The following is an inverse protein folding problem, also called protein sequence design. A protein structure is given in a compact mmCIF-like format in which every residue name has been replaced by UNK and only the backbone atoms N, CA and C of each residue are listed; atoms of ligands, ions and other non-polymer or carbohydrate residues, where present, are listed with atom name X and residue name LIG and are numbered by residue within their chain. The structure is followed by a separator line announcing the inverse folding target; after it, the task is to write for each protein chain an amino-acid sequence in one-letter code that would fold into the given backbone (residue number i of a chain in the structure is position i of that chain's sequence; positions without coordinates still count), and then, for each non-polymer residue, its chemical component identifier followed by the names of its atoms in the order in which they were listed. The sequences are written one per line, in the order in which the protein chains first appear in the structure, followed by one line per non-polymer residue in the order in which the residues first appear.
data_IF_471123412879
#
_entry.id   IF_471123412879
#
_cell.length_a   1.000
_cell.length_b   1.000
_cell.length_c   1.000
_cell.angle_alpha   90.00
_cell.angle_beta   90.00
_cell.angle_gamma   90.00
#
_symmetry.space_group_name_H-M   'P 1'
#
loop_
_entity.id
_entity.type
_entity.pdbx_description
1 polymer ?
#
# COMPACT_ATOMS: atom_id res chain seq x y z
N UNK A 1 -10.32 3.02 -18.16
CA UNK A 1 -11.35 3.47 -17.46
C UNK A 1 -11.10 4.35 -16.45
N UNK A 2 -10.25 4.56 -15.37
CA UNK A 2 -10.21 5.45 -14.42
C UNK A 2 -9.35 6.56 -15.28
N UNK A 3 -9.15 7.15 -16.35
CA UNK A 3 -9.01 8.13 -16.77
C UNK A 3 -10.15 9.07 -17.19
N UNK A 4 -11.34 8.11 -17.58
CA UNK A 4 -12.36 8.47 -18.17
C UNK A 4 -13.33 8.86 -16.70
N UNK A 5 -13.12 8.73 -15.63
CA UNK A 5 -13.71 9.34 -14.02
C UNK A 5 -14.18 8.23 -13.51
N UNK A 6 -14.52 6.55 -14.36
CA UNK A 6 -15.20 5.31 -13.82
C UNK A 6 -13.99 5.13 -12.66
N UNK A 7 -14.46 4.25 -11.39
CA UNK A 7 -13.82 3.49 -10.75
C UNK A 7 -13.65 2.40 -11.31
N UNK A 8 -12.13 2.20 -11.92
CA UNK A 8 -11.96 1.08 -12.28
C UNK A 8 -10.97 -0.10 -11.16
N UNK A 9 -11.45 -1.64 -11.21
CA UNK A 9 -10.30 -2.08 -10.94
C UNK A 9 -9.94 -3.29 -11.35
N UNK A 10 -9.08 -4.11 -10.87
CA UNK A 10 -8.91 -5.63 -11.67
C UNK A 10 -8.55 -6.51 -10.50
N UNK A 11 -8.33 -7.99 -10.95
CA UNK A 11 -7.33 -8.73 -9.53
C UNK A 11 -6.89 -9.87 -11.12
N UNK A 12 -5.71 -9.92 -9.73
CA UNK A 12 -4.43 -11.02 -10.33
C UNK A 12 -3.85 -11.45 -9.26
N UNK A 13 -2.75 -12.06 -9.76
CA UNK A 13 -1.59 -12.87 -8.82
C UNK A 13 -0.50 -12.70 -8.91
N UNK A 14 0.66 -12.48 -8.27
CA UNK A 14 2.30 -12.37 -9.06
C UNK A 14 2.46 -12.80 -10.42
N UNK A 15 2.43 -13.92 -11.24
CA UNK A 15 2.32 -13.94 -12.24
C UNK A 15 2.05 -12.33 -13.41
N UNK A 16 0.73 -12.18 -13.19
CA UNK A 16 -0.05 -10.99 -13.66
C UNK A 16 0.52 -9.24 -13.45
N UNK A 17 0.83 -9.31 -12.30
CA UNK A 17 1.61 -8.05 -11.89
C UNK A 17 3.02 -7.77 -12.51
N UNK A 18 3.61 -8.91 -12.85
CA UNK A 18 4.76 -9.01 -13.54
C UNK A 18 4.39 -8.73 -15.24
N UNK A 19 3.01 -8.53 -15.65
CA UNK A 19 2.61 -8.65 -17.34
C UNK A 19 2.65 -6.99 -16.90
N UNK A 20 1.52 -6.81 -16.00
CA UNK A 20 0.91 -5.21 -15.78
C UNK A 20 2.05 -4.18 -15.31
N UNK A 21 3.20 -4.41 -15.48
CA UNK A 21 4.07 -3.62 -14.67
C UNK A 21 4.67 -2.11 -15.66
N UNK A 22 4.43 -2.42 -16.87
CA UNK A 22 4.46 -1.25 -17.65
C UNK A 22 3.28 -0.18 -17.58
N UNK A 23 2.12 -0.76 -17.30
CA UNK A 23 1.25 0.04 -17.47
C UNK A 23 0.96 0.76 -16.02
N UNK A 24 1.33 0.23 -15.03
CA UNK A 24 1.09 0.23 -13.63
C UNK A 24 2.60 1.19 -13.54
N UNK A 25 3.15 1.80 -14.64
CA UNK A 25 4.22 2.82 -14.64
C UNK A 25 3.55 3.52 -15.42
N UNK A 26 2.34 3.68 -16.71
CA UNK A 26 2.39 4.62 -17.41
C UNK A 26 0.72 5.24 -15.90
N UNK A 27 0.07 4.14 -15.33
CA UNK A 27 -0.56 4.84 -14.18
C UNK A 27 -0.33 5.84 -13.32
N UNK A 28 0.67 5.27 -12.77
CA UNK A 28 1.58 6.43 -11.62
C UNK A 28 2.29 7.49 -12.44
N UNK A 29 2.58 7.85 -13.22
CA UNK A 29 3.09 8.85 -13.94
C UNK A 29 2.26 9.47 -14.61
N UNK A 30 0.96 9.23 -15.45
CA UNK A 30 -0.37 9.80 -15.66
C UNK A 30 -1.17 10.12 -14.75
N UNK A 31 -0.27 9.49 -13.63
CA UNK A 31 -2.18 10.03 -12.53
C UNK A 31 -2.99 9.86 -12.28
N UNK A 32 -3.74 8.24 -13.32
CA UNK A 32 -4.75 7.46 -13.60
C UNK A 32 -5.43 6.60 -12.27
N UNK A 33 -6.27 6.93 -11.79
CA UNK A 33 -6.85 5.89 -10.65
C UNK A 33 -7.21 5.04 -10.43
N UNK A 34 -6.66 3.81 -10.30
CA UNK A 34 -7.02 2.51 -10.68
C UNK A 34 -6.34 1.12 -9.28
N UNK A 35 -7.79 0.17 -9.24
CA UNK A 35 -7.35 -0.69 -8.14
C UNK A 35 -6.69 -1.65 -8.83
N UNK A 36 -5.68 -2.31 -8.16
CA UNK A 36 -5.31 -4.04 -8.38
C UNK A 36 -4.97 -4.84 -7.08
N UNK A 37 -6.62 -5.61 -7.08
CA UNK A 37 -5.82 -6.88 -5.79
C UNK A 37 -4.97 -7.81 -6.66
N UNK A 38 -4.18 -8.12 -6.03
CA UNK A 38 -3.00 -8.93 -5.45
C UNK A 38 -3.20 -10.22 -4.97
N UNK A 39 -3.48 -11.23 -5.68
CA UNK A 39 -4.12 -12.38 -4.49
C UNK A 39 -3.13 -13.28 -4.46
N UNK A 40 -2.25 -12.63 -3.24
CA UNK A 40 -0.99 -13.74 -3.28
C UNK A 40 -0.67 -14.80 -3.67
N UNK A 41 0.42 -15.86 -4.42
CA UNK A 41 0.47 -16.99 -4.16
C UNK A 41 2.09 -17.49 -4.36
N UNK A 42 2.27 -18.65 -3.59
CA UNK A 42 3.55 -19.24 -3.85
C UNK A 42 4.66 -18.71 -5.24
N UNK A 43 5.33 -18.02 -5.45
CA UNK A 43 6.46 -17.88 -6.58
C UNK A 43 7.37 -18.76 -6.36
N UNK A 44 8.68 -18.27 -7.18
CA UNK A 44 8.54 -17.63 -8.51
C UNK A 44 7.99 -18.17 -9.57
N UNK A 45 7.75 -17.60 -10.93
CA UNK A 45 7.08 -18.25 -12.08
C UNK A 45 5.73 -18.32 -11.56
N UNK A 46 5.52 -19.57 -12.50
CA UNK A 46 4.01 -20.72 -12.10
C UNK A 46 3.99 -20.95 -10.28
N UNK A 47 5.39 -20.90 -9.72
CA UNK A 47 5.47 -21.31 -8.34
C UNK A 47 4.30 -22.69 -8.21
N UNK A 48 3.55 -22.39 -6.62
CA UNK A 48 3.14 -23.72 -6.52
C UNK A 48 1.44 -22.94 -6.63
N UNK A 49 0.25 -22.70 -7.53
CA UNK A 49 -0.75 -21.83 -7.46
C UNK A 49 -2.01 -21.76 -6.31
N UNK A 50 -1.88 -23.18 -5.72
CA UNK A 50 -2.47 -23.52 -4.80
C UNK A 50 -2.17 -23.45 -3.67
N UNK A 51 -1.33 -22.56 -2.66
CA UNK A 51 -0.73 -22.41 -1.59
C UNK A 51 -0.22 -20.75 -1.54
N UNK A 52 -0.50 -20.54 -0.45
CA UNK A 52 -0.33 -19.12 0.14
C UNK A 52 0.89 -18.71 0.13
N UNK A 53 1.64 -17.49 -0.09
CA UNK A 53 2.70 -16.28 0.57
C UNK A 53 2.26 -15.27 0.12
N UNK A 54 3.24 -14.61 0.89
CA UNK A 54 3.20 -12.80 0.43
C UNK A 54 4.27 -12.09 0.34
N UNK A 55 4.85 -13.32 -0.72
CA UNK A 55 6.31 -12.79 -1.62
C UNK A 55 6.18 -11.55 -2.61
N UNK A 56 4.75 -11.00 -2.86
CA UNK A 56 4.79 -10.12 -3.41
C UNK A 56 5.19 -8.55 -3.73
N UNK A 57 5.21 -8.16 -1.81
CA UNK A 57 5.09 -6.76 -1.29
C UNK A 57 6.17 -5.96 -1.77
N UNK A 58 7.49 -6.00 -2.04
CA UNK A 58 8.77 -5.70 -2.48
C UNK A 58 8.36 -5.21 -4.38
N UNK A 59 7.88 -6.24 -4.82
CA UNK A 59 7.98 -6.30 -6.12
C UNK A 59 6.49 -5.25 -6.52
N UNK A 60 5.85 -5.03 -5.37
CA UNK A 60 4.20 -4.40 -5.43
C UNK A 60 4.65 -2.68 -5.83
N UNK A 61 5.39 -2.82 -4.04
CA UNK A 61 6.01 -1.20 -3.81
C UNK A 61 6.72 -0.68 -4.83
N UNK A 62 7.71 -1.34 -5.60
CA UNK A 62 8.66 -0.70 -6.57
C UNK A 62 8.15 -0.73 -8.06
N UNK A 63 6.99 -1.38 -7.86
CA UNK A 63 6.82 -1.84 -9.25
C UNK A 63 6.56 -1.10 -10.49
N UNK A 64 7.12 -1.36 -11.53
CA UNK A 64 8.14 -0.66 -12.86
C UNK A 64 9.43 -0.20 -12.90
N UNK A 65 9.46 0.58 -14.03
CA UNK A 65 11.21 1.02 -14.32
C UNK A 65 10.88 2.29 -13.91
N UNK A 66 12.14 2.67 -13.71
CA UNK A 66 12.28 4.43 -12.77
C UNK A 66 11.97 4.47 -11.64
N UNK A 67 11.69 5.42 -11.20
CA UNK A 67 11.51 5.92 -9.28
C UNK A 67 10.03 5.65 -9.40
N UNK A 68 9.37 4.21 -9.67
CA UNK A 68 8.31 3.92 -9.01
C UNK A 68 8.09 3.62 -7.83
N UNK A 69 6.87 4.21 -7.40
CA UNK A 69 6.35 3.74 -5.53
C UNK A 69 4.84 3.90 -5.64
N UNK A 70 4.25 2.66 -5.20
CA UNK A 70 2.73 2.39 -5.10
C UNK A 70 2.15 2.07 -3.76
N UNK A 71 0.83 3.17 -3.59
CA UNK A 71 0.64 2.54 -1.98
C UNK A 71 0.03 1.37 -2.14
N UNK A 72 -0.21 0.47 -1.13
CA UNK A 72 -0.08 -0.95 -0.82
C UNK A 72 -1.30 -1.12 0.03
N UNK A 73 -2.12 -1.67 0.31
CA UNK A 73 -3.19 -2.42 1.61
C UNK A 73 -2.81 -3.35 1.43
N UNK A 74 -3.33 -3.81 3.19
CA UNK A 74 -2.84 -5.52 3.76
C UNK A 74 -3.90 -5.57 4.26
N UNK A 75 -5.28 -6.23 3.65
CA UNK A 75 -6.14 -6.66 4.82
C UNK A 75 -5.99 -8.34 5.16
N UNK A 76 -6.30 -8.30 6.44
CA UNK A 76 -6.27 -9.22 7.53
C UNK A 76 -7.19 -10.40 7.64
N UNK A 77 -8.17 -10.14 7.36
CA UNK A 77 -9.95 -10.65 7.42
C UNK A 77 -10.75 -10.29 5.99
N UNK A 78 -11.94 -11.43 6.11
CA UNK A 78 -12.71 -11.40 4.93
C UNK A 78 -13.78 -9.59 5.11
N UNK A 79 -13.82 -9.27 6.52
CA UNK A 79 -14.79 -7.79 6.74
C UNK A 79 -13.57 -6.67 6.31
N UNK A 80 -12.10 -7.10 6.53
CA UNK A 80 -11.15 -6.00 6.35
C UNK A 80 -11.09 -5.92 4.18
N UNK A 81 -11.07 -7.52 3.91
CA UNK A 81 -11.14 -6.92 2.58
C UNK A 81 -12.47 -6.44 1.98
N UNK A 82 -13.86 -6.41 2.83
CA UNK A 82 -14.85 -5.66 2.36
C UNK A 82 -14.68 -4.01 2.21
N UNK A 83 -13.76 -3.91 3.49
CA UNK A 83 -14.11 -2.55 3.81
C UNK A 83 -13.16 -2.13 2.75
N UNK A 84 -11.30 -2.64 2.99
CA UNK A 84 -10.51 -2.28 1.92
C UNK A 84 -10.88 -2.04 0.36
N UNK A 85 -11.82 -2.91 0.07
CA UNK A 85 -12.49 -2.16 -1.67
C UNK A 85 -12.65 -1.28 -1.79
N UNK A 86 -13.69 -0.45 -0.59
CA UNK A 86 -14.20 1.09 -0.32
C UNK A 86 -12.54 1.95 -0.58
N UNK A 87 -12.55 1.55 0.36
CA UNK A 87 -10.55 2.62 0.84
C UNK A 87 -10.17 2.54 -0.27
N UNK A 88 -9.98 1.65 -0.76
CA UNK A 88 -8.63 1.31 -1.85
C UNK A 88 -9.32 2.34 -3.37
N UNK A 89 -10.68 2.11 -3.21
CA UNK A 89 -11.07 3.85 -4.39
C UNK A 89 -10.81 5.04 -4.37
N UNK A 90 -11.46 5.22 -3.17
CA UNK A 90 -11.23 6.46 -1.99
C UNK A 90 -10.19 6.79 -2.34
N UNK A 91 -8.97 6.02 -1.50
CA UNK A 91 -7.64 6.24 -1.97
C UNK A 91 -7.05 6.40 -3.23
N UNK A 92 -7.25 5.61 -4.15
CA UNK A 92 -7.20 5.83 -5.47
C UNK A 92 -7.49 7.23 -6.27
N UNK A 93 -8.79 7.67 -6.40
CA UNK A 93 -9.34 9.19 -6.50
C UNK A 93 -8.96 9.89 -6.02
N UNK A 94 -8.43 9.66 -4.72
CA UNK A 94 -7.56 10.86 -4.14
C UNK A 94 -6.38 11.08 -4.14
N UNK A 95 -5.44 10.10 -4.57
CA UNK A 95 -4.12 10.07 -4.34
C UNK A 95 -3.31 10.17 -6.23
N UNK A 96 -4.96 10.25 -7.18
CA UNK A 96 -5.15 10.30 -8.02
C UNK A 96 -3.84 9.00 -8.87
N UNK A 97 -3.62 7.80 -8.02
CA UNK A 97 -2.83 6.54 -8.48
C UNK A 97 -3.20 5.09 -8.54
N UNK A 98 -2.12 3.96 -8.75
CA UNK A 98 -2.83 2.68 -8.32
C UNK A 98 -2.36 2.64 -7.44
N UNK A 99 -3.90 2.00 -6.93
CA UNK A 99 -3.72 1.32 -5.33
C UNK A 99 -3.51 -0.24 -5.68
N UNK A 100 -2.50 -0.97 -5.29
CA UNK A 100 -2.55 -2.36 -4.71
C UNK A 100 -3.24 -2.69 -3.73
N UNK A 101 -4.33 -4.10 -3.69
CA UNK A 101 -4.86 -4.36 -2.22
C UNK A 101 -3.96 -6.01 -2.17
N UNK A 102 -3.08 -5.75 -1.63
CA UNK A 102 -2.41 -7.59 -1.38
C UNK A 102 -2.96 -8.26 -0.40
N UNK A 103 -3.62 -8.83 -0.81
CA UNK A 103 -4.11 -10.32 -0.14
C UNK A 103 -3.24 -11.72 -0.72
N UNK A 104 -3.82 -12.39 0.57
CA UNK A 104 -3.01 -14.18 -0.05
C UNK A 104 -4.22 -14.85 -0.42
N UNK A 105 -3.96 -16.16 -1.24
CA UNK A 105 -4.62 -17.14 -1.52
C UNK A 105 -5.45 -17.70 -0.11
N UNK A 106 -4.95 -17.82 1.51
CA UNK A 106 -5.26 -17.86 2.63
C UNK A 106 -6.61 -17.46 2.44
N UNK A 107 -6.68 -16.07 2.60
CA UNK A 107 -8.06 -15.27 2.73
C UNK A 107 -8.63 -15.21 1.06
N UNK A 108 -8.24 -15.62 -0.27
CA UNK A 108 -8.77 -15.86 -1.59
C UNK A 108 -9.47 -16.98 -1.81
N UNK A 109 -8.99 -17.94 -1.19
CA UNK A 109 -9.81 -19.54 -1.59
C UNK A 109 -10.28 -19.95 -0.17
N UNK A 110 -9.97 -19.81 0.90
CA UNK A 110 -10.51 -20.50 1.94
C UNK A 110 -11.38 -19.88 2.42
N UNK A 111 -12.39 -20.55 3.42
CA UNK A 111 -13.51 -20.00 4.26
C UNK A 111 -13.59 -19.63 5.67
N UNK A 112 -13.79 -18.45 5.63
CA UNK A 112 -13.24 -17.60 6.93
C UNK A 112 -14.56 -17.44 7.78
N UNK A 113 -14.45 -17.11 8.81
CA UNK A 113 -15.41 -16.88 10.05
C UNK A 113 -15.11 -15.39 9.25
N UNK A 114 -16.71 -14.33 9.56
CA UNK A 114 -16.38 -13.06 9.55
C UNK A 114 -17.41 -12.25 10.41
N UNK A 115 -17.14 -11.58 10.90
CA UNK A 115 -18.33 -10.19 11.38
C UNK A 115 -18.79 -9.91 10.07
N UNK A 116 -20.08 -9.36 10.35
CA UNK A 116 -20.91 -8.50 9.34
C UNK A 116 -20.36 -7.59 8.78
N UNK A 117 -20.68 -7.58 7.54
CA UNK A 117 -20.51 -6.51 6.71
C UNK A 117 -20.97 -5.41 6.85
N UNK A 118 -20.24 -4.41 7.21
CA UNK A 118 -21.18 -2.77 7.73
C UNK A 118 -20.77 -2.25 6.00
N UNK A 119 -21.92 -1.60 5.43
CA UNK A 119 -21.80 -0.66 4.39
C UNK A 119 -21.79 0.73 4.76
N UNK A 120 -20.86 1.22 3.95
CA UNK A 120 -20.68 2.79 3.94
C UNK A 120 -21.31 3.57 3.68
N UNK A 121 -22.13 4.57 4.77
CA UNK A 121 -23.07 5.71 4.38
C UNK A 121 -22.32 6.87 4.31
N UNK A 122 -21.19 6.54 4.38
CA UNK A 122 -20.43 8.11 3.28
C UNK A 122 -21.00 7.96 2.02
N UNK A 123 -20.80 9.27 1.12
CA UNK A 123 -20.77 9.05 -0.02
C UNK A 123 -19.69 8.65 -0.80
N UNK A 124 -19.04 8.41 -2.00
CA UNK A 124 -17.92 7.58 -2.21
C UNK A 124 -16.84 8.89 -2.49
N UNK A 125 -15.75 9.03 -2.04
CA UNK A 125 -14.60 9.99 -2.11
C UNK A 125 -14.21 10.31 -3.64
N UNK A 126 -14.35 11.14 -4.42
CA UNK A 126 -13.59 11.67 -5.40
C UNK A 126 -12.64 12.07 -5.39
N UNK A 127 -12.37 12.82 -4.88
CA UNK A 127 -10.88 13.61 -4.60
C UNK A 127 -11.01 14.52 -5.08
N UNK A 128 -9.87 15.37 -5.44
CA UNK A 128 -9.82 16.45 -6.14
C UNK A 128 -10.58 16.84 -7.67
N UNK A 129 -11.72 16.66 -7.88
CA UNK A 129 -12.80 16.88 -9.39
C UNK A 129 -12.65 18.57 -9.36
N UNK A 130 -12.69 19.00 -10.42
CA UNK A 130 -13.35 20.43 -10.41
C UNK A 130 -14.55 20.22 -11.51
N UNK A 131 -15.75 20.85 -11.05
CA UNK A 131 -17.12 20.75 -12.51
C UNK A 131 -16.62 21.86 -13.36
N UNK A 132 -17.67 22.14 -13.93
CA UNK A 132 -18.02 23.44 -14.92
C UNK A 132 -18.10 24.75 -14.48
N UNK A 133 -17.94 24.96 -13.41
CA UNK A 133 -18.57 26.13 -12.26
C UNK A 133 -17.06 26.57 -12.20
N UNK A 134 -16.46 25.22 -11.14
CA UNK A 134 -15.22 25.60 -10.76
C UNK A 134 -13.92 26.16 -11.82
N UNK A 135 -13.71 25.35 -13.06
CA UNK A 135 -13.19 26.17 -13.94
C UNK A 135 -13.55 27.68 -14.66
N UNK A 136 -14.69 27.93 -14.28
CA UNK A 136 -15.07 29.09 -14.86
C UNK A 136 -14.75 29.88 -13.24
N UNK A 137 -14.68 29.87 -12.57
CA UNK A 137 -13.82 30.77 -11.29
C UNK A 137 -12.37 30.85 -11.25
N UNK A 138 -12.02 29.92 -11.88
CA UNK A 138 -10.49 29.55 -11.75
C UNK A 138 -9.51 30.57 -13.24
N UNK A 139 -10.89 31.43 -13.93
CA UNK A 139 -10.33 31.94 -15.29
C UNK A 139 -9.27 31.59 -16.01
N UNK A 140 -9.68 30.49 -16.10
CA UNK A 140 -8.09 29.96 -17.28
C UNK A 140 -6.34 29.30 -16.50
N UNK A 141 -6.78 29.99 -14.80
CA UNK A 141 -5.42 29.14 -14.45
C UNK A 141 -5.47 28.32 -13.70
N UNK A 142 -5.79 27.17 -14.74
CA UNK A 142 -5.61 25.54 -14.57
C UNK A 142 -4.80 24.83 -14.98
N UNK A 143 -3.69 23.87 -14.11
CA UNK A 143 -3.36 22.93 -15.43
C UNK A 143 -3.33 21.77 -14.45
N UNK A 144 -3.11 20.59 -15.58
CA UNK A 144 -3.72 19.48 -15.00
C UNK A 144 -2.33 18.83 -13.55
N UNK A 145 -1.61 19.33 -13.61
CA UNK A 145 -0.29 18.69 -12.71
C UNK A 145 0.33 20.06 -11.97
N UNK A 146 -0.35 21.03 -11.67
CA UNK A 146 -0.34 22.24 -11.21
C UNK A 146 -0.76 22.03 -9.47
N UNK A 147 0.24 21.98 -8.53
CA UNK A 147 0.06 21.58 -7.24
C UNK A 147 -0.27 23.03 -6.84
N UNK A 148 -1.86 23.25 -6.25
CA UNK A 148 -1.87 24.29 -6.12
C UNK A 148 -2.06 24.62 -4.11
N UNK A 149 -1.99 23.19 -3.33
CA UNK A 149 -2.27 23.15 -2.01
C UNK A 149 -0.78 22.55 -1.38
N UNK A 150 0.01 22.50 -2.23
CA UNK A 150 1.49 21.88 -1.93
C UNK A 150 1.62 20.20 -1.27
N UNK A 151 0.42 19.75 -1.25
CA UNK A 151 0.25 17.96 -0.99
C UNK A 151 1.23 17.26 -1.90
N UNK A 152 1.07 18.05 -3.36
CA UNK A 152 1.73 17.16 -4.84
C UNK A 152 0.08 16.55 -5.56
N UNK A 153 -1.11 16.47 -4.95
CA UNK A 153 -1.97 16.17 -5.60
C UNK A 153 -2.91 17.40 -6.19
N UNK A 154 -2.55 17.63 -7.69
CA UNK A 154 -3.60 18.50 -8.41
C UNK A 154 -4.96 17.82 -8.58
N UNK A 155 -5.53 19.34 -9.08
CA UNK A 155 -7.09 19.26 -9.03
C UNK A 155 -7.19 18.86 -10.81
N UNK A 156 -8.06 17.86 -11.18
CA UNK A 156 -8.43 17.16 -12.34
C UNK A 156 -9.80 17.47 -12.91
N UNK A 157 -10.38 17.12 -14.15
CA UNK A 157 -11.24 17.24 -14.90
C UNK A 157 -11.57 15.60 -15.09
N UNK A 158 -12.83 15.10 -15.06
CA UNK A 158 -12.81 13.93 -16.15
C UNK A 158 -13.82 14.34 -17.34
N UNK A 159 -13.66 13.54 -18.51
CA UNK A 159 -14.06 13.47 -19.92
C UNK A 159 -15.58 13.64 -19.71
N UNK A 160 -16.34 14.32 -20.35
CA UNK A 160 -17.11 14.80 -20.70
C UNK A 160 -17.21 16.38 -19.44
N UNK A 161 -16.57 17.16 -18.57
CA UNK A 161 -16.61 18.16 -18.63
C UNK A 161 -17.09 18.96 -19.21
N UNK A 162 -18.59 19.85 -19.69
CA UNK A 162 -18.50 20.09 -20.28
C UNK A 162 -17.99 22.34 -20.26
N UNK A 163 -16.99 22.33 -20.29
CA UNK A 163 -16.20 23.86 -19.99
C UNK A 163 -14.76 23.61 -20.98
N UNK A 164 -14.62 24.57 -21.87
CA UNK A 164 -13.78 24.41 -22.92
C UNK A 164 -12.31 24.70 -22.54
N UNK A 165 -11.95 24.50 -21.08
CA UNK A 165 -10.37 24.29 -20.39
C UNK A 165 -10.60 23.35 -19.57
N UNK A 166 -11.38 22.56 -19.64
CA UNK A 166 -11.38 21.16 -19.01
C UNK A 166 -10.35 20.14 -20.05
N UNK A 167 -10.03 20.33 -21.26
CA UNK A 167 -9.73 19.51 -21.93
C UNK A 167 -8.14 19.60 -21.82
N UNK A 168 -7.39 18.74 -21.16
CA UNK A 168 -6.02 18.35 -20.91
C UNK A 168 -6.01 16.46 -22.09
N UNK A 169 -4.68 16.81 -22.01
CA UNK A 169 -3.75 15.35 -22.79
C UNK A 169 -2.70 14.40 -21.97
N UNK A 170 -3.55 13.51 -21.39
CA UNK A 170 -3.08 12.50 -20.77
C UNK A 170 -1.64 11.64 -21.34
N UNK A 171 -0.26 12.12 -20.60
CA UNK A 171 0.68 11.33 -22.09
C UNK A 171 1.22 10.33 -20.42
N UNK A 172 2.47 9.00 -21.59
CA UNK A 172 3.27 8.69 -20.49
C UNK A 172 4.83 9.28 -20.73
N UNK A 173 4.56 10.58 -21.32
CA UNK A 173 6.30 11.16 -22.11
C UNK A 173 6.28 11.92 -20.89
N UNK A 174 7.30 13.00 -20.73
CA UNK A 174 7.78 14.06 -19.81
C UNK A 174 6.38 14.92 -20.73
N UNK A 175 6.11 16.12 -19.43
CA UNK A 175 5.22 16.90 -19.61
C UNK A 175 5.44 18.09 -18.59
N UNK A 176 4.82 19.23 -19.01
CA UNK A 176 4.88 20.05 -17.79
C UNK A 176 3.55 20.22 -17.13
N UNK A 177 3.44 21.21 -16.28
CA UNK A 177 2.50 21.38 -15.29
C UNK A 177 0.83 21.22 -16.06
N UNK A 178 0.59 21.63 -17.08
CA UNK A 178 -0.27 21.85 -18.10
C UNK A 178 -0.59 20.85 -19.24
N UNK A 179 0.09 19.53 -18.39
CA UNK A 179 0.21 18.99 -19.83
C UNK A 179 0.46 18.89 -21.39
N UNK A 180 1.42 19.72 -21.40
CA UNK A 180 1.91 19.70 -22.41
C UNK A 180 3.53 18.87 -22.81
N UNK A 181 3.87 18.57 -23.94
CA UNK A 181 5.07 18.04 -24.00
C UNK A 181 6.48 18.40 -23.80
N UNK A 182 6.91 17.82 -22.75
CA UNK A 182 8.11 18.73 -22.55
C UNK A 182 9.49 17.60 -22.57
N UNK A 183 10.89 17.88 -22.93
CA UNK A 183 11.87 16.87 -22.54
C UNK A 183 13.16 18.45 -21.90
N UNK A 184 12.32 19.77 -21.48
CA UNK A 184 13.00 20.42 -20.35
C UNK A 184 13.59 19.81 -19.00
N UNK A 185 15.08 19.89 -18.65
CA UNK A 185 15.08 18.94 -17.59
C UNK A 185 14.42 19.51 -16.00
N UNK A 186 13.96 21.43 -16.20
CA UNK A 186 13.09 21.48 -15.22
C UNK A 186 12.22 21.35 -14.86
N UNK A 187 10.89 21.00 -16.24
CA UNK A 187 9.71 20.68 -16.19
C UNK A 187 9.80 18.72 -15.21
N UNK A 188 10.55 18.00 -15.67
CA UNK A 188 10.87 16.77 -15.26
C UNK A 188 11.05 16.43 -13.79
N UNK A 189 12.27 17.03 -13.46
CA UNK A 189 12.63 17.38 -11.70
C UNK A 189 11.35 18.04 -10.98
N UNK A 190 10.65 19.38 -11.32
CA UNK A 190 9.79 19.49 -11.03
C UNK A 190 8.64 18.49 -10.40
N UNK A 191 8.23 17.65 -11.82
CA UNK A 191 6.97 16.65 -11.64
C UNK A 191 7.36 15.48 -10.71
N UNK A 192 8.87 15.12 -10.67
CA UNK A 192 9.14 14.25 -10.29
C UNK A 192 9.70 14.40 -8.27
N UNK A 193 9.30 15.66 -7.89
CA UNK A 193 9.63 16.09 -6.92
C UNK A 193 8.39 16.38 -6.44
N UNK A 194 6.99 16.75 -7.54
CA UNK A 194 6.24 16.58 -6.63
C UNK A 194 5.25 14.83 -6.87
N UNK A 195 5.59 14.61 -7.17
CA UNK A 195 5.37 13.14 -7.21
C UNK A 195 5.63 12.32 -5.81
N UNK A 196 6.81 12.26 -5.65
CA UNK A 196 7.40 12.39 -4.59
C UNK A 196 6.72 13.08 -3.14
N UNK A 197 6.51 13.71 -3.65
CA UNK A 197 5.36 14.77 -2.16
C UNK A 197 4.14 13.97 -2.27
N UNK A 198 3.35 14.09 -3.27
CA UNK A 198 2.33 13.11 -3.32
C UNK A 198 2.08 11.49 -2.47
N UNK A 199 3.27 11.00 -3.04
CA UNK A 199 3.59 9.75 -2.43
C UNK A 199 3.49 10.22 -0.75
N UNK A 200 4.60 10.69 -0.17
CA UNK A 200 4.80 10.96 1.30
C UNK A 200 3.23 11.72 1.94
N UNK A 201 2.93 12.33 1.45
CA UNK A 201 1.15 12.76 1.39
C UNK A 201 0.23 11.68 1.60
N UNK A 202 0.03 10.31 0.68
CA UNK A 202 0.03 9.24 0.89
C UNK A 202 0.20 8.45 2.69
N UNK A 203 1.57 8.60 2.86
CA UNK A 203 1.61 8.29 4.65
C UNK A 203 0.73 8.72 5.67
N UNK A 204 -0.31 10.34 5.28
CA UNK A 204 -1.15 10.27 6.39
C UNK A 204 -2.46 9.93 5.79
N UNK A 205 -2.97 9.62 4.59
CA UNK A 205 -4.05 9.03 4.13
C UNK A 205 -4.57 7.06 3.86
N UNK A 206 -3.40 7.10 3.90
CA UNK A 206 -3.59 5.75 3.99
C UNK A 206 -3.61 5.06 5.51
N UNK A 207 -4.70 3.37 5.51
CA UNK A 207 -5.37 3.58 6.96
C UNK A 207 -4.38 3.29 8.05
N UNK A 208 -3.81 3.65 9.25
CA UNK A 208 -3.24 3.52 10.27
C UNK A 208 -3.16 2.08 10.36
N UNK A 209 -1.83 1.66 11.04
CA UNK A 209 -1.86 0.20 11.82
C UNK A 209 -2.65 0.09 13.03
N UNK A 210 -2.73 -1.32 13.25
CA UNK A 210 -3.63 -1.49 14.77
C UNK A 210 -1.99 -1.60 15.76
N UNK A 211 -2.17 -1.26 16.74
CA UNK A 211 -0.83 -1.28 17.51
C UNK A 211 -1.80 -2.15 18.90
N UNK A 212 -1.10 -2.48 19.43
CA UNK A 212 -1.39 -2.88 21.05
C UNK A 212 -0.17 -2.97 21.87
N UNK A 213 -0.20 -1.72 22.72
CA UNK A 213 1.54 -1.35 23.66
C UNK A 213 1.42 -2.14 25.15
N UNK A 214 2.15 -2.99 25.31
CA UNK A 214 2.52 -3.50 26.57
C UNK A 214 3.81 -2.72 27.29
N UNK A 215 3.75 -2.04 28.12
CA UNK A 215 4.47 -1.26 28.78
C UNK A 215 5.37 -2.15 29.21
N UNK A 216 4.99 -3.74 29.79
CA UNK A 216 6.16 -4.59 30.31
C UNK A 216 6.91 -4.82 29.54
N UNK A 217 6.67 -4.92 28.16
CA UNK A 217 7.36 -5.39 26.45
C UNK A 217 8.31 -4.34 26.63
N UNK A 218 9.61 -5.29 26.26
CA UNK A 218 10.90 -4.35 26.03
C UNK A 218 11.16 -4.99 23.84
N UNK A 219 10.19 -5.90 23.44
CA UNK A 219 10.48 -6.17 22.44
C UNK A 219 8.78 -5.81 21.79
N UNK A 220 8.64 -5.66 20.22
CA UNK A 220 7.99 -5.47 19.70
C UNK A 220 7.47 -6.53 18.57
N UNK A 221 6.13 -7.14 18.33
CA UNK A 221 6.15 -8.36 16.89
C UNK A 221 5.09 -7.06 15.79
N UNK A 222 5.87 -7.24 15.12
CA UNK A 222 5.15 -6.79 13.56
C UNK A 222 4.98 -7.71 12.41
N UNK A 223 3.22 -7.81 12.41
CA UNK A 223 2.88 -8.36 11.10
C UNK A 223 2.26 -8.03 9.65
N UNK A 224 1.60 -8.53 9.11
CA UNK A 224 0.41 -8.15 8.42
C UNK A 224 -0.17 -9.02 7.52
N UNK A 225 -1.64 -8.68 7.15
CA UNK A 225 -2.28 -9.80 6.48
C UNK A 225 -3.08 -10.81 7.17
N UNK A 226 -3.11 -11.88 6.19
CA UNK A 226 -3.76 -13.38 6.88
C UNK A 226 -2.61 -13.58 8.15
N UNK A 227 -1.39 -13.60 8.54
CA UNK A 227 -0.68 -14.07 9.65
C UNK A 227 -1.23 -13.07 10.91
N UNK A 228 -1.93 -12.59 11.47
CA UNK A 228 -2.43 -11.54 12.80
C UNK A 228 -3.17 -13.11 13.76
N UNK A 229 -3.72 -13.81 13.67
CA UNK A 229 -4.26 -14.96 14.21
C UNK A 229 -3.11 -16.01 14.75
N UNK A 230 -1.90 -16.09 13.86
CA UNK A 230 -1.32 -17.18 14.07
C UNK A 230 0.00 -16.58 14.91
N UNK A 231 0.11 -14.66 14.57
CA UNK A 231 1.09 -14.21 15.56
C UNK A 231 0.54 -13.79 17.06
N UNK A 232 -0.94 -13.35 17.16
CA UNK A 232 -1.57 -13.51 18.28
C UNK A 232 -1.28 -14.76 19.22
N UNK A 233 -1.57 -15.87 18.50
CA UNK A 233 -1.10 -16.89 19.39
C UNK A 233 -0.41 -17.01 19.85
N UNK A 234 0.86 -16.85 18.77
CA UNK A 234 2.59 -16.88 19.35
C UNK A 234 2.86 -16.29 20.47
N UNK A 235 2.11 -14.44 20.67
CA UNK A 235 2.23 -13.84 21.67
C UNK A 235 1.66 -14.49 22.86
N UNK A 236 0.39 -15.10 23.30
CA UNK A 236 0.00 -15.93 24.28
C UNK A 236 0.75 -16.66 24.59
N UNK A 237 1.55 -17.20 23.58
CA UNK A 237 2.70 -18.86 23.96
C UNK A 237 4.05 -18.32 24.74
N UNK A 238 4.52 -17.32 23.95
CA UNK A 238 5.95 -16.15 24.43
C UNK A 238 5.51 -15.30 25.98
N UNK A 239 4.32 -15.12 26.27
CA UNK A 239 3.87 -14.59 27.71
C UNK A 239 3.53 -15.84 28.62
N UNK A 240 3.30 -16.92 28.44
CA UNK A 240 3.45 -18.39 28.68
C UNK A 240 5.25 -18.82 29.43
N UNK A 241 5.85 -18.62 28.47
CA UNK A 241 7.67 -18.06 27.92
C UNK A 241 8.26 -17.33 29.03
N UNK A 242 7.08 -16.42 29.74
CA UNK A 242 7.75 -14.87 30.64
C UNK A 242 8.19 -13.86 29.43
N UNK A 243 7.90 -13.91 28.00
CA UNK A 243 8.22 -13.17 27.29
C UNK A 243 7.11 -11.79 26.96
N UNK A 244 7.01 -11.25 27.72
CA UNK A 244 6.01 -9.83 27.46
C UNK A 244 6.67 -9.10 26.07
N UNK A 245 5.51 -8.86 24.86
CA UNK A 245 5.64 -8.13 24.00
C UNK A 245 5.08 -7.62 23.43
N UNK A 246 4.82 -6.53 22.88
CA UNK A 246 3.89 -5.44 22.09
C UNK A 246 3.65 -6.05 20.83
N UNK A 247 3.02 -5.79 19.84
CA UNK A 247 1.97 -6.09 19.00
C UNK A 247 1.49 -4.63 17.59
N UNK A 248 1.93 -4.83 16.51
CA UNK A 248 1.69 -3.62 15.54
C UNK A 248 1.15 -4.75 14.29
N UNK A 249 -0.10 -4.63 14.10
CA UNK A 249 -0.55 -5.27 12.13
C UNK A 249 -0.30 -3.67 11.23
N UNK A 250 0.67 -3.99 10.26
CA UNK A 250 0.66 -2.98 9.52
C UNK A 250 -0.60 -3.17 8.51
N UNK A 251 -1.18 -2.35 8.83
CA UNK A 251 -2.64 -2.42 7.60
C UNK A 251 -2.16 -1.37 5.78
N UNK A 252 -1.04 -0.94 5.84
CA UNK A 252 -0.45 -0.30 4.97
C UNK A 252 0.48 0.35 4.18
N UNK A 253 1.37 0.25 3.53
CA UNK A 253 2.17 1.09 3.00
C UNK A 253 2.00 2.44 1.57
N UNK A 254 2.79 3.40 2.01
CA UNK A 254 3.84 3.87 2.53
C UNK A 254 3.43 4.08 4.23
N UNK A 255 4.61 3.91 4.98
CA UNK A 255 4.55 4.03 6.36
C UNK A 255 4.30 4.99 7.43
N UNK A 256 3.38 5.15 7.75
CA UNK A 256 2.99 6.39 9.01
C UNK A 256 3.73 6.47 9.90
N UNK A 257 3.77 7.65 10.42
CA UNK A 257 4.35 7.98 11.59
C UNK A 257 4.33 7.36 12.52
N UNK A 258 3.77 6.89 13.50
CA UNK A 258 2.89 5.22 14.08
C UNK A 258 3.86 4.41 14.31
N UNK A 259 4.13 3.77 12.88
CA UNK A 259 5.08 2.41 12.65
C UNK A 259 6.59 3.14 12.97
N UNK A 260 7.14 4.48 12.49
CA UNK A 260 8.27 4.64 13.05
C UNK A 260 8.52 4.88 14.68
N UNK A 261 7.41 5.29 15.66
CA UNK A 261 7.18 5.30 16.66
C UNK A 261 7.07 4.12 17.55
N UNK A 262 6.66 3.12 17.34
CA UNK A 262 6.45 1.78 17.60
C UNK A 262 7.71 1.22 17.16
N UNK A 263 8.96 0.98 16.50
CA UNK A 263 9.75 0.85 16.20
C UNK A 263 11.09 1.88 17.44
N UNK A 264 10.66 2.78 17.00
CA UNK A 264 11.15 3.78 18.37
C UNK A 264 11.40 3.75 19.61
N UNK A 265 10.44 2.77 20.24
CA UNK A 265 9.68 2.19 21.35
C UNK A 265 10.14 1.04 22.39
N UNK A 266 10.79 0.14 20.89
CA UNK A 266 11.11 -0.74 21.39
C UNK A 266 12.86 -1.12 21.29
N UNK A 267 13.28 -2.03 22.29
CA UNK A 267 14.66 -2.49 21.83
C UNK A 267 15.24 -3.19 20.24
N UNK A 268 14.13 -4.50 20.07
CA UNK A 268 13.86 -4.75 19.27
C UNK A 268 12.78 -5.20 18.65
N UNK A 269 12.13 -5.20 16.93
CA UNK A 269 10.89 -5.58 17.01
C UNK A 269 10.90 -6.98 15.57
N UNK A 270 10.68 -7.70 15.51
CA UNK A 270 10.63 -8.73 15.37
C UNK A 270 9.72 -8.73 13.80
N UNK A 271 9.62 -8.37 12.66
CA UNK A 271 9.11 -8.47 11.43
C UNK A 271 8.47 -10.32 11.07
N UNK A 272 7.44 -10.26 11.44
CA UNK A 272 6.61 -11.72 11.10
C UNK A 272 6.39 -11.97 9.59
N UNK A 273 6.86 -13.09 8.87
CA UNK A 273 6.38 -12.48 7.38
C UNK A 273 6.38 -13.79 6.71
N UNK A 274 5.19 -14.12 6.06
CA UNK A 274 5.35 -15.33 5.27
C UNK A 274 5.68 -15.22 3.91
N UNK A 275 6.76 -15.08 3.66
CA UNK A 275 7.95 -15.44 2.47
C UNK A 275 9.18 -15.15 2.58
N UNK A 276 10.32 -15.71 1.72
CA UNK A 276 11.46 -16.25 2.36
C UNK A 276 12.54 -15.28 2.63
N UNK A 277 12.21 -13.97 1.83
CA UNK A 277 13.40 -12.71 1.97
C UNK A 277 12.93 -11.84 3.39
N UNK A 278 11.75 -11.76 3.92
CA UNK A 278 11.71 -10.59 4.60
C UNK A 278 11.30 -8.99 4.12
N UNK A 279 10.66 -9.48 3.16
CA UNK A 279 10.07 -8.33 2.18
C UNK A 279 9.61 -6.93 2.91
N UNK A 280 8.90 -7.13 3.56
CA UNK A 280 8.47 -6.10 4.55
C UNK A 280 9.57 -5.69 5.68
N UNK A 281 10.77 -6.03 5.77
CA UNK A 281 11.56 -5.95 6.87
C UNK A 281 12.37 -5.23 6.22
N UNK A 282 13.08 -5.17 5.29
CA UNK A 282 13.86 -4.69 3.78
C UNK A 282 12.96 -3.18 3.78
N UNK A 283 11.83 -3.18 3.22
CA UNK A 283 11.06 -2.08 3.26
C UNK A 283 11.43 -1.22 4.05
N UNK A 284 11.06 -1.91 5.35
CA UNK A 284 10.85 -0.98 6.66
C UNK A 284 12.37 0.13 6.94
N UNK A 285 13.66 -1.05 6.89
CA UNK A 285 14.79 -0.51 7.31
C UNK A 285 15.17 0.32 6.23
N UNK A 286 14.40 0.42 5.00
CA UNK A 286 14.96 1.48 3.74
C UNK A 286 14.54 2.88 4.42
N UNK A 287 12.56 2.63 4.71
CA UNK A 287 11.91 4.08 5.14
C UNK A 287 12.43 4.40 6.51
N UNK A 288 12.91 3.71 7.23
CA UNK A 288 13.31 4.08 8.37
C UNK A 288 15.06 3.83 8.64
N UNK A 289 15.74 4.22 7.78
CA UNK A 289 17.46 3.43 7.69
C UNK A 289 17.95 3.96 9.44
N UNK A 290 17.75 4.94 10.16
CA UNK A 290 18.35 4.87 11.28
C UNK A 290 17.95 4.20 12.22
N UNK A 291 16.25 3.30 12.13
CA UNK A 291 16.22 2.43 12.88
C UNK A 291 16.45 0.80 12.77
N UNK A 292 17.09 0.66 11.33
CA UNK A 292 17.09 -0.53 10.45
C UNK A 292 17.95 -1.75 11.74
N UNK A 293 18.75 -1.34 12.57
CA UNK A 293 18.96 -2.39 13.48
C UNK A 293 18.27 -2.59 14.48
N UNK A 294 17.07 -2.33 14.81
CA UNK A 294 15.78 -2.73 15.69
C UNK A 294 14.75 -3.92 15.28
N UNK A 295 14.95 -3.86 13.92
CA UNK A 295 14.45 -4.76 13.11
C UNK A 295 15.01 -6.12 12.67
N UNK A 296 14.12 -7.11 13.15
CA UNK A 296 14.71 -8.59 12.71
C UNK A 296 13.85 -9.31 12.15
N UNK A 297 14.11 -10.05 10.77
CA UNK A 297 13.42 -10.34 10.53
C UNK A 297 12.84 -12.05 10.96
N UNK A 298 11.73 -12.19 10.88
CA UNK A 298 11.05 -13.76 11.14
C UNK A 298 10.22 -14.53 10.08
N UNK A 299 11.10 -15.01 9.15
CA UNK A 299 10.79 -14.97 7.81
C UNK A 299 10.38 -16.51 7.56
N UNK A 300 9.21 -16.75 7.04
CA UNK A 300 8.66 -18.36 6.71
C UNK A 300 8.05 -18.69 5.38
N UNK A 301 8.69 -19.23 4.70
CA UNK A 301 7.67 -19.37 3.15
C UNK A 301 7.94 -20.96 2.81
N UNK A 302 6.97 -21.87 3.10
CA UNK A 302 6.87 -23.51 2.87
C UNK A 302 5.42 -23.87 1.98
N UNK A 303 4.69 -22.46 1.50
CA UNK A 303 3.28 -22.71 1.14
C UNK A 303 2.17 -22.97 2.14
N UNK A 304 2.40 -23.26 3.64
CA UNK A 304 1.18 -23.40 4.60
C UNK A 304 1.05 -21.82 4.92
N UNK A 305 -0.09 -21.28 5.48
CA UNK A 305 -0.16 -20.47 6.85
C UNK A 305 1.20 -20.67 8.11
N UNK A 306 1.57 -19.10 8.67
CA UNK A 306 2.49 -19.56 9.95
C UNK A 306 1.54 -20.14 11.10
N UNK A 307 2.40 -20.83 11.66
CA UNK A 307 1.78 -21.85 12.83
C UNK A 307 2.25 -21.02 14.04
N UNK A 308 1.59 -20.30 14.88
CA UNK A 308 2.17 -20.11 16.35
C UNK A 308 3.74 -20.65 16.92
N UNK A 309 3.13 -21.61 16.76
CA UNK A 309 4.39 -22.42 17.42
C UNK A 309 5.72 -22.14 17.01
N UNK A 310 6.20 -22.44 14.94
CA UNK A 310 7.27 -21.61 14.67
C UNK A 310 7.64 -20.30 14.59
N UNK A 311 6.61 -19.44 15.22
CA UNK A 311 6.71 -17.96 15.28
C UNK A 311 7.35 -18.07 16.87
N UNK A 312 6.91 -18.99 17.53
CA UNK A 312 7.62 -18.58 19.06
C UNK A 312 8.76 -19.21 18.82
N UNK A 313 8.83 -20.30 18.50
CA UNK A 313 10.20 -21.11 18.74
C UNK A 313 11.51 -20.26 18.12
N UNK A 314 11.34 -19.45 16.81
CA UNK A 314 12.11 -18.65 15.79
C UNK A 314 11.98 -17.22 16.89
N UNK A 315 11.30 -16.93 17.63
CA UNK A 315 11.45 -15.55 18.64
C UNK A 315 12.50 -15.92 19.56
N UNK A 316 12.18 -16.74 19.98
CA UNK A 316 13.14 -17.68 21.49
C UNK A 316 14.62 -17.70 21.02
N UNK A 317 14.59 -18.89 19.76
CA UNK A 317 16.22 -18.87 18.74
C UNK A 317 16.67 -17.64 18.92
N UNK A 318 15.95 -16.22 18.53
CA UNK A 318 16.61 -15.54 18.12
C UNK A 318 16.95 -14.51 19.20
N UNK A 319 16.61 -14.73 20.40
CA UNK A 319 16.97 -14.29 21.88
C UNK A 319 17.96 -14.98 22.53
N UNK A 320 18.17 -15.83 22.26
CA UNK A 320 19.15 -16.60 22.86
C UNK A 320 20.32 -16.25 22.37
#
# INVERSE_FOLDING_TARGET
AGWAGARSMTSTSGPGISLMAEFAGLAQFAEIPSVIWDIQRMGPSTGLPTRTCQSDIESAYYLSHGDSRHPLLFPSTPQECFEMAGTAFDLAERLQTLIFVLSDLDLGMNLWISEPFEYPEAPMDRGKVLSAEDLSELKGNWGRYVDVDGDGIPYRTVPGTKHPAAAYFTRGTGHNEYAVYSERKEDWENNMVRLERKFNTARELVPAPIVEENAQASIGIMTLGSNDPAVREAMDRLQADGVETSYMRLRALPISQQVKEFVAAHDQVYVVENNFNGQLCTILRTEMPALATRLVSVSKCDGLPLSARWITESILAEMA
#
